data_IF_943864750604
#
_entry.id   IF_943864750604
#
_cell.length_a   1.000
_cell.length_b   1.000
_cell.length_c   1.000
_cell.angle_alpha   90.00
_cell.angle_beta   90.00
_cell.angle_gamma   90.00
#
_symmetry.space_group_name_H-M   'P 1'
#
loop_
_entity.id
_entity.type
_entity.pdbx_description
1 polymer ?
#
# COMPACT_ATOMS: atom_id res chain seq x y z
N UNK A 1 -16.03 -9.11 11.01
CA UNK A 1 -14.56 -10.24 11.05
C UNK A 1 -14.23 -10.70 9.76
N UNK A 2 -14.98 -11.39 9.09
CA UNK A 2 -14.86 -11.99 7.68
C UNK A 2 -14.23 -11.04 7.42
N UNK A 3 -14.47 -10.22 6.48
CA UNK A 3 -13.90 -9.17 5.53
C UNK A 3 -12.49 -8.43 5.88
N UNK A 4 -12.34 -8.38 6.92
CA UNK A 4 -10.99 -7.48 7.38
C UNK A 4 -9.98 -9.01 7.46
N UNK A 5 -10.04 -10.11 7.91
CA UNK A 5 -9.19 -10.94 7.77
C UNK A 5 -8.89 -11.46 6.05
N UNK A 6 -10.10 -11.63 5.40
CA UNK A 6 -9.48 -11.59 4.12
C UNK A 6 -8.60 -10.46 3.80
N UNK A 7 -8.85 -9.16 3.70
CA UNK A 7 -8.38 -8.32 3.27
C UNK A 7 -6.67 -8.44 3.72
N UNK A 8 -6.47 -8.86 4.68
CA UNK A 8 -5.03 -9.20 5.28
C UNK A 8 -4.74 -10.49 4.68
N UNK A 9 -4.82 -11.33 5.07
CA UNK A 9 -4.67 -12.55 3.82
C UNK A 9 -4.36 -12.39 2.29
N UNK A 10 -5.33 -11.61 2.01
CA UNK A 10 -5.21 -11.34 0.53
C UNK A 10 -4.02 -10.12 -0.10
N UNK A 11 -3.42 -9.30 1.26
CA UNK A 11 -2.42 -8.99 0.98
C UNK A 11 -0.70 -9.54 1.21
N UNK A 12 -1.37 -10.38 2.20
CA UNK A 12 0.11 -11.12 2.81
C UNK A 12 0.37 -12.26 1.62
N UNK A 13 -0.91 -12.67 0.81
CA UNK A 13 -0.68 -13.54 -0.07
C UNK A 13 -0.21 -12.73 -1.56
N UNK A 14 -0.83 -11.47 -1.97
CA UNK A 14 -0.14 -10.76 -2.68
C UNK A 14 1.20 -10.31 -3.02
N UNK A 15 1.46 -10.29 -1.80
CA UNK A 15 2.90 -10.00 -1.76
C UNK A 15 4.02 -10.92 -1.09
N UNK A 16 3.68 -11.81 -1.15
CA UNK A 16 4.41 -13.45 -1.39
C UNK A 16 4.66 -13.74 -2.50
N UNK A 17 3.13 -13.76 -3.19
CA UNK A 17 3.18 -13.92 -4.89
C UNK A 17 4.41 -12.95 -5.79
N UNK A 18 4.17 -11.72 -5.24
CA UNK A 18 4.92 -11.21 -5.55
C UNK A 18 6.60 -11.30 -5.41
N UNK A 19 7.08 -11.32 -4.38
CA UNK A 19 8.33 -11.60 -4.04
C UNK A 19 8.85 -13.25 -4.35
N UNK A 20 8.05 -14.56 -4.79
CA UNK A 20 8.37 -15.88 -5.44
C UNK A 20 8.56 -15.24 -6.73
N UNK A 21 7.06 -14.47 -7.37
CA UNK A 21 7.33 -13.89 -8.81
C UNK A 21 8.81 -13.55 -9.44
N UNK A 22 9.03 -12.22 -8.29
CA UNK A 22 10.31 -11.46 -8.52
C UNK A 22 11.72 -12.74 -8.57
N UNK A 23 11.47 -12.96 -7.29
CA UNK A 23 12.60 -14.49 -6.89
C UNK A 23 12.87 -15.63 -8.27
N UNK A 24 11.26 -16.00 -8.59
CA UNK A 24 11.98 -16.33 -9.87
C UNK A 24 12.59 -16.00 -10.78
N UNK A 25 11.81 -14.90 -11.40
CA UNK A 25 12.69 -14.05 -12.59
C UNK A 25 14.00 -13.92 -12.43
N UNK A 26 14.75 -13.42 -11.41
CA UNK A 26 15.61 -12.99 -10.81
C UNK A 26 16.95 -14.73 -10.90
N UNK A 27 16.33 -15.60 -10.53
CA UNK A 27 16.92 -16.89 -10.53
C UNK A 27 17.39 -17.43 -11.80
N UNK A 28 15.82 -16.99 -12.80
CA UNK A 28 15.70 -17.55 -14.15
C UNK A 28 16.59 -16.67 -15.08
N UNK A 29 16.40 -15.21 -14.85
CA UNK A 29 17.84 -14.52 -15.38
C UNK A 29 19.43 -14.90 -15.14
N UNK A 30 19.45 -15.08 -13.96
CA UNK A 30 20.73 -15.83 -13.37
C UNK A 30 21.31 -17.10 -14.17
N UNK A 31 20.22 -18.39 -14.22
CA UNK A 31 20.47 -19.36 -14.68
C UNK A 31 20.71 -19.30 -16.31
N UNK A 32 19.86 -18.48 -17.07
CA UNK A 32 20.19 -17.86 -18.07
C UNK A 32 21.57 -17.31 -18.87
N UNK A 33 21.69 -16.53 -17.86
CA UNK A 33 23.58 -16.08 -17.83
C UNK A 33 24.61 -16.89 -17.40
N UNK A 34 24.20 -17.80 -16.52
CA UNK A 34 25.26 -18.78 -16.39
C UNK A 34 24.86 -20.00 -17.68
N UNK A 35 24.04 -20.62 -18.15
CA UNK A 35 23.94 -20.75 -19.64
C UNK A 35 24.40 -20.49 -20.76
N UNK A 36 24.59 -18.64 -20.84
CA UNK A 36 25.12 -17.79 -21.61
C UNK A 36 27.00 -18.06 -22.16
N UNK A 37 27.20 -19.25 -22.72
CA UNK A 37 28.71 -19.78 -22.65
C UNK A 37 28.48 -19.41 -24.00
N UNK A 38 28.48 -19.58 -25.50
CA UNK A 38 28.71 -19.30 -26.55
C UNK A 38 28.88 -17.66 -26.98
N UNK A 39 29.79 -17.38 -27.74
CA UNK A 39 30.20 -15.79 -27.85
C UNK A 39 29.68 -16.09 -29.73
N UNK A 40 29.10 -14.69 -29.69
CA UNK A 40 29.30 -14.20 -31.36
C UNK A 40 29.10 -12.39 -31.15
N UNK A 41 29.53 -11.78 -32.38
CA UNK A 41 29.19 -10.52 -32.70
C UNK A 41 27.79 -10.04 -33.13
N UNK A 42 27.06 -8.90 -32.64
CA UNK A 42 26.01 -8.30 -32.74
C UNK A 42 26.35 -6.97 -33.46
N UNK A 43 25.53 -6.67 -34.84
CA UNK A 43 25.77 -5.36 -35.22
C UNK A 43 23.90 -4.73 -34.55
N UNK A 44 24.35 -3.52 -34.27
CA UNK A 44 23.31 -2.69 -33.49
C UNK A 44 22.35 -2.38 -34.86
N UNK A 45 20.72 -2.68 -34.71
CA UNK A 45 20.56 -2.18 -35.83
C UNK A 45 19.54 -0.65 -35.57
N UNK A 46 19.01 -0.44 -34.40
CA UNK A 46 18.17 0.14 -34.04
C UNK A 46 18.35 1.02 -32.55
N UNK A 47 18.00 2.41 -31.97
CA UNK A 47 18.24 2.41 -30.84
C UNK A 47 17.23 3.22 -30.63
N UNK A 48 17.03 2.78 -29.40
CA UNK A 48 14.94 3.66 -28.43
C UNK A 48 16.21 4.52 -27.61
N UNK A 49 15.37 5.91 -27.61
CA UNK A 49 15.78 6.98 -27.03
C UNK A 49 14.31 7.43 -25.53
N UNK A 50 15.35 7.60 -24.27
CA UNK A 50 14.57 8.39 -23.41
C UNK A 50 13.89 9.73 -24.07
N UNK A 51 12.95 10.37 -23.34
CA UNK A 51 12.42 11.85 -23.21
C UNK A 51 13.69 12.68 -23.16
N UNK A 52 14.90 12.20 -22.83
CA UNK A 52 15.94 13.43 -22.15
C UNK A 52 17.12 13.06 -23.21
N UNK A 53 16.61 12.40 -24.43
CA UNK A 53 17.95 11.91 -25.39
C UNK A 53 18.92 11.33 -25.05
N UNK A 54 18.61 10.26 -23.97
CA UNK A 54 19.75 9.18 -23.47
C UNK A 54 19.35 8.07 -24.11
N UNK A 55 20.38 7.21 -24.78
CA UNK A 55 20.05 5.68 -24.93
C UNK A 55 19.14 5.27 -24.12
N UNK A 56 18.18 4.52 -24.03
CA UNK A 56 17.56 3.27 -23.08
C UNK A 56 17.90 1.87 -23.26
N UNK A 57 17.73 1.39 -25.03
CA UNK A 57 17.85 0.53 -25.06
C UNK A 57 18.27 0.14 -26.87
N UNK A 58 18.91 -1.05 -27.20
CA UNK A 58 19.22 -1.11 -28.79
C UNK A 58 18.38 -2.43 -29.31
N UNK A 59 18.19 -2.72 -30.38
CA UNK A 59 18.00 -4.06 -31.11
C UNK A 59 19.52 -4.21 -31.74
N UNK A 60 19.96 -5.53 -31.58
CA UNK A 60 21.06 -6.02 -31.95
C UNK A 60 20.77 -7.30 -32.80
N UNK A 61 21.33 -7.23 -33.85
CA UNK A 61 21.25 -8.34 -34.73
C UNK A 61 22.42 -9.19 -35.16
N UNK A 62 22.71 -10.45 -34.54
CA UNK A 62 23.22 -11.61 -34.40
C UNK A 62 23.33 -12.76 -35.11
N UNK A 63 23.92 -13.94 -35.27
CA UNK A 63 23.83 -15.44 -35.96
C UNK A 63 24.57 -16.07 -34.74
N UNK A 64 23.38 -17.02 -34.49
CA UNK A 64 23.88 -18.39 -33.95
C UNK A 64 24.96 -19.18 -34.42
N UNK A 65 25.42 -20.43 -33.93
CA UNK A 65 26.36 -21.08 -34.46
C UNK A 65 25.37 -21.96 -35.59
N UNK A 66 24.77 -22.15 -35.69
CA UNK A 66 23.78 -22.91 -37.18
C UNK A 66 23.80 -21.48 -38.19
N UNK A 67 24.34 -20.31 -37.71
CA UNK A 67 23.81 -19.27 -39.26
C UNK A 67 22.25 -19.00 -39.14
N UNK A 68 21.54 -18.94 -37.83
CA UNK A 68 20.69 -18.29 -38.01
C UNK A 68 20.81 -17.56 -37.44
N UNK A 69 19.86 -16.11 -37.76
CA UNK A 69 19.62 -14.72 -37.61
C UNK A 69 18.67 -14.59 -36.66
N UNK A 70 18.91 -13.73 -35.42
CA UNK A 70 18.59 -12.86 -34.11
C UNK A 70 18.50 -11.93 -34.25
N UNK A 71 17.03 -11.10 -33.82
CA UNK A 71 17.35 -9.64 -33.25
C UNK A 71 16.81 -9.62 -32.03
N UNK A 72 17.74 -9.08 -30.98
CA UNK A 72 16.92 -8.79 -29.82
C UNK A 72 17.27 -7.57 -28.96
N UNK A 73 16.78 -7.03 -28.51
CA UNK A 73 16.35 -5.76 -27.24
C UNK A 73 17.07 -5.86 -26.51
N UNK A 74 18.05 -4.70 -26.18
CA UNK A 74 19.21 -4.85 -24.78
C UNK A 74 18.94 -3.78 -24.61
N UNK A 75 18.88 -3.79 -22.99
CA UNK A 75 19.85 -2.32 -22.23
C UNK A 75 20.85 -1.85 -22.49
N UNK A 76 21.08 -0.38 -22.88
CA UNK A 76 22.52 -0.40 -23.35
C UNK A 76 22.47 0.81 -22.34
N UNK A 77 24.09 1.24 -21.87
CA UNK A 77 24.09 2.05 -20.83
C UNK A 77 24.23 3.52 -21.56
N UNK A 78 23.93 4.70 -20.66
CA UNK A 78 24.03 5.91 -20.98
C UNK A 78 25.60 6.37 -21.76
N UNK A 79 26.38 5.61 -20.84
CA UNK A 79 28.31 5.80 -20.85
C UNK A 79 28.39 5.31 -22.13
N UNK A 80 27.81 4.28 -22.82
CA UNK A 80 28.50 4.50 -23.94
C UNK A 80 27.75 4.83 -24.89
N UNK A 81 29.00 5.59 -26.17
CA UNK A 81 28.30 5.97 -27.62
C UNK A 81 28.18 4.47 -28.45
N UNK A 82 27.18 4.06 -28.51
CA UNK A 82 26.45 3.37 -29.25
C UNK A 82 25.87 3.54 -30.56
N UNK A 83 25.97 3.41 -31.80
CA UNK A 83 25.70 4.02 -32.53
C UNK A 83 25.35 2.75 -33.67
N UNK A 84 24.49 2.98 -34.62
CA UNK A 84 23.79 1.62 -35.43
C UNK A 84 24.93 1.56 -36.49
N UNK A 85 25.20 0.18 -36.84
CA UNK A 85 25.85 -0.36 -37.29
C UNK A 85 27.63 -0.33 -36.70
N UNK A 86 27.18 0.03 -35.29
CA UNK A 86 28.58 -0.95 -34.56
C UNK A 86 28.62 -2.10 -34.15
N UNK A 87 29.74 -2.96 -33.86
CA UNK A 87 29.73 -4.33 -33.58
C UNK A 87 29.58 -4.78 -31.74
N UNK A 88 28.79 -5.32 -31.87
CA UNK A 88 28.83 -5.39 -29.83
C UNK A 88 29.19 -7.25 -29.60
N UNK A 89 30.26 -7.69 -29.09
CA UNK A 89 30.23 -8.75 -28.04
C UNK A 89 29.29 -9.50 -27.16
N UNK A 90 28.46 -10.35 -27.97
CA UNK A 90 27.49 -10.84 -27.00
C UNK A 90 27.69 -12.04 -26.74
N UNK A 91 27.12 -12.82 -25.88
CA UNK A 91 27.21 -14.28 -24.84
C UNK A 91 25.65 -14.55 -25.28
N UNK A 92 25.46 -16.03 -25.53
CA UNK A 92 24.55 -16.72 -25.57
C UNK A 92 24.16 -17.96 -25.18
N UNK A 93 23.01 -18.70 -25.06
CA UNK A 93 22.79 -19.97 -24.54
C UNK A 93 22.41 -20.85 -25.63
N UNK A 94 23.96 -21.58 -26.30
CA UNK A 94 23.58 -22.14 -27.95
C UNK A 94 22.37 -23.68 -28.00
N UNK A 95 22.37 -24.19 -26.72
CA UNK A 95 21.23 -24.55 -26.23
C UNK A 95 19.69 -24.19 -26.12
N UNK A 96 19.42 -22.30 -25.90
CA UNK A 96 18.42 -21.85 -26.15
C UNK A 96 19.06 -21.03 -27.08
N UNK A 97 18.75 -20.29 -28.17
CA UNK A 97 19.45 -19.01 -28.75
C UNK A 97 18.31 -18.10 -28.90
N UNK A 98 17.20 -18.61 -28.75
CA UNK A 98 16.15 -17.69 -28.46
C UNK A 98 16.08 -17.09 -27.41
N UNK A 99 16.60 -17.56 -26.19
CA UNK A 99 16.61 -17.04 -24.73
C UNK A 99 17.49 -15.34 -24.34
N UNK A 100 17.75 -15.01 -23.35
CA UNK A 100 18.42 -13.74 -23.06
C UNK A 100 19.94 -14.09 -23.85
N UNK A 101 20.35 -12.67 -24.13
CA UNK A 101 21.52 -12.06 -24.39
C UNK A 101 22.56 -11.62 -23.77
N UNK A 102 23.59 -12.00 -23.40
CA UNK A 102 24.09 -10.86 -22.30
C UNK A 102 25.79 -10.24 -23.07
N UNK A 103 26.17 -9.24 -22.47
CA UNK A 103 27.32 -8.77 -23.33
C UNK A 103 28.85 -9.52 -22.85
N UNK A 104 29.29 -9.86 -23.98
CA UNK A 104 30.76 -10.93 -24.19
C UNK A 104 31.80 -11.10 -22.74
N UNK A 105 32.47 -10.33 -22.10
CA UNK A 105 33.23 -10.62 -21.03
C UNK A 105 33.86 -9.41 -20.72
N UNK A 106 33.76 -8.69 -21.41
CA UNK A 106 34.44 -7.29 -20.66
C UNK A 106 33.39 -5.57 -20.15
N UNK A 107 32.58 -6.20 -20.37
CA UNK A 107 31.05 -5.46 -20.97
C UNK A 107 30.11 -6.06 -19.40
N UNK A 108 30.59 -5.47 -18.48
CA UNK A 108 29.35 -5.81 -17.10
C UNK A 108 28.59 -4.85 -17.57
N UNK A 109 27.19 -5.65 -17.40
CA UNK A 109 26.24 -4.84 -17.03
C UNK A 109 26.44 -4.08 -16.03
N UNK A 110 26.34 -2.76 -16.76
CA UNK A 110 26.21 -1.34 -15.62
C UNK A 110 25.20 -2.14 -14.17
N UNK A 111 26.07 -1.88 -13.31
CA UNK A 111 25.67 -2.65 -11.88
C UNK A 111 24.44 -1.85 -11.77
N UNK A 112 22.60 -2.92 -11.42
CA UNK A 112 21.32 -1.74 -11.55
C UNK A 112 21.34 -0.35 -11.05
N UNK A 113 21.08 0.40 -11.64
CA UNK A 113 21.46 2.05 -11.71
C UNK A 113 21.42 2.11 -10.32
N UNK A 114 22.36 3.03 -9.68
CA UNK A 114 22.15 3.37 -8.26
C UNK A 114 20.47 3.53 -7.72
N UNK A 115 19.41 3.77 -8.21
CA UNK A 115 18.37 4.07 -7.93
C UNK A 115 17.72 2.72 -7.83
N UNK A 116 17.93 1.82 -8.72
CA UNK A 116 17.03 0.61 -8.47
C UNK A 116 17.70 -0.15 -7.25
N UNK A 117 18.76 0.01 -6.75
CA UNK A 117 19.64 -0.49 -5.23
C UNK A 117 18.62 -0.06 -4.60
N UNK A 118 18.89 1.32 -4.12
CA UNK A 118 18.43 2.13 -3.46
C UNK A 118 17.00 2.07 -3.24
N UNK A 119 15.79 1.82 -4.52
CA UNK A 119 14.54 1.43 -4.10
C UNK A 119 14.35 -0.02 -3.60
N UNK A 120 15.17 -0.94 -4.17
CA UNK A 120 14.89 -2.79 -3.66
C UNK A 120 15.00 -2.31 -2.19
N UNK A 121 16.46 -1.50 -1.81
CA UNK A 121 16.84 -1.76 -0.35
C UNK A 121 16.02 -0.73 0.75
N UNK A 122 15.38 0.00 -0.20
CA UNK A 122 14.49 1.00 0.80
C UNK A 122 12.81 0.40 0.80
N UNK A 123 12.27 0.13 -0.21
CA UNK A 123 11.48 -1.09 0.06
C UNK A 123 11.42 -2.31 1.34
N UNK A 124 12.82 -3.16 1.24
CA UNK A 124 13.43 -4.12 1.93
C UNK A 124 13.05 -3.68 3.33
N UNK A 125 13.78 -2.59 3.87
CA UNK A 125 13.55 -1.37 4.90
C UNK A 125 12.00 -1.43 5.34
N UNK A 126 11.18 -0.21 4.61
CA UNK A 126 9.62 0.33 4.77
C UNK A 126 8.78 -0.81 4.74
N UNK A 127 8.72 -2.11 4.04
CA UNK A 127 7.74 -2.94 4.44
C UNK A 127 7.81 -3.77 5.54
N UNK A 128 8.77 -4.25 6.17
CA UNK A 128 9.07 -4.56 7.35
C UNK A 128 8.96 -4.26 8.27
N UNK A 129 9.16 -2.44 8.17
CA UNK A 129 8.48 -1.28 9.22
C UNK A 129 7.36 -1.10 9.05
N UNK A 130 7.04 -1.23 8.42
CA UNK A 130 5.29 -0.35 7.59
C UNK A 130 3.96 -1.79 8.31
N UNK A 131 4.91 -3.19 8.14
CA UNK A 131 4.12 -4.16 9.13
C UNK A 131 4.46 -4.14 10.03
N UNK A 132 5.81 -4.40 10.87
CA UNK A 132 5.74 -4.41 12.09
C UNK A 132 4.68 -3.61 13.10
N UNK A 133 4.44 -1.89 12.63
CA UNK A 133 3.59 -1.07 12.89
C UNK A 133 2.32 -1.57 12.85
N UNK A 134 1.88 -2.11 11.47
CA UNK A 134 0.36 -2.55 11.33
C UNK A 134 0.37 -3.55 12.51
N UNK A 135 1.33 -4.96 12.32
CA UNK A 135 0.72 -6.02 13.56
C UNK A 135 0.95 -5.39 14.69
N UNK A 136 1.68 -4.55 15.48
CA UNK A 136 1.49 -3.87 16.96
C UNK A 136 0.28 -3.17 16.67
N UNK A 137 -0.50 -2.43 15.90
CA UNK A 137 -1.47 -1.87 15.48
C UNK A 137 -2.72 -3.21 16.32
N UNK A 138 -2.60 -4.15 15.44
CA UNK A 138 -3.33 -5.25 15.00
C UNK A 138 -3.41 -5.80 16.82
N UNK A 139 -2.45 -6.36 17.27
CA UNK A 139 -2.17 -6.79 18.35
C UNK A 139 -2.62 -5.94 19.66
N UNK A 140 -2.62 -4.47 19.60
CA UNK A 140 -3.02 -4.02 20.57
C UNK A 140 -4.46 -3.75 20.69
N UNK A 141 -5.25 -3.84 19.55
CA UNK A 141 -6.99 -4.06 19.17
C UNK A 141 -7.27 -5.36 19.71
N UNK A 142 -6.48 -6.44 19.27
CA UNK A 142 -6.93 -7.72 19.83
C UNK A 142 -6.90 -7.89 21.33
N UNK A 143 -5.64 -7.54 21.75
CA UNK A 143 -5.70 -6.95 23.35
C UNK A 143 -6.70 -6.24 23.86
N UNK A 144 -7.61 -4.85 23.52
CA UNK A 144 -8.35 -4.41 23.65
C UNK A 144 -9.78 -5.20 24.01
N UNK A 145 -10.03 -5.70 22.72
CA UNK A 145 -10.86 -6.66 22.32
C UNK A 145 -11.40 -7.98 23.21
N UNK A 146 -10.25 -8.03 23.97
CA UNK A 146 -10.38 -9.23 24.78
C UNK A 146 -9.94 -9.07 26.13
N UNK A 147 -10.33 -7.41 26.47
CA UNK A 147 -10.48 -6.91 27.63
C UNK A 147 -11.85 -7.54 28.39
N UNK A 148 -12.31 -6.82 29.94
CA UNK A 148 -13.38 -7.50 30.26
C UNK A 148 -14.17 -6.29 29.92
N UNK A 149 -15.29 -6.35 29.38
CA UNK A 149 -16.13 -5.36 29.17
C UNK A 149 -16.77 -4.99 30.55
N UNK A 150 -17.32 -3.90 30.35
CA UNK A 150 -17.63 -2.87 31.16
C UNK A 150 -19.18 -1.94 30.35
N UNK A 151 -19.72 -1.30 31.67
CA UNK A 151 -21.10 -0.61 30.94
C UNK A 151 -20.28 0.56 30.38
N UNK A 152 -20.38 1.61 29.25
CA UNK A 152 -20.07 2.38 28.85
C UNK A 152 -21.56 3.33 28.32
N UNK A 153 -21.27 4.41 28.09
CA UNK A 153 -22.33 5.52 27.44
C UNK A 153 -21.69 6.04 26.15
N UNK A 154 -21.78 5.86 24.91
CA UNK A 154 -20.89 6.38 23.87
C UNK A 154 -22.33 7.18 23.09
N UNK A 155 -21.76 8.30 22.63
CA UNK A 155 -21.86 9.02 21.72
C UNK A 155 -20.97 9.33 20.26
N UNK A 156 -21.11 9.25 19.32
CA UNK A 156 -20.81 9.48 18.13
C UNK A 156 -20.43 10.77 17.93
N UNK A 157 -19.29 11.53 17.56
CA UNK A 157 -18.79 12.45 17.40
C UNK A 157 -18.47 12.74 16.00
N UNK A 158 -18.71 13.98 15.64
CA UNK A 158 -17.61 14.37 14.58
C UNK A 158 -16.47 14.82 14.72
N UNK A 159 -14.89 15.16 14.26
CA UNK A 159 -14.06 16.08 14.83
C UNK A 159 -13.81 16.53 13.32
N UNK A 160 -13.13 18.05 13.03
CA UNK A 160 -12.82 18.34 11.92
C UNK A 160 -11.66 19.25 12.59
N UNK A 161 -11.13 19.25 11.44
CA UNK A 161 -9.83 19.75 11.51
C UNK A 161 -9.75 20.93 10.06
N UNK A 162 -9.75 22.34 10.33
CA UNK A 162 -9.24 23.16 9.07
C UNK A 162 -7.84 23.59 9.29
N UNK A 163 -7.25 23.61 8.37
CA UNK A 163 -6.01 24.34 7.54
C UNK A 163 -6.23 24.87 6.81
N UNK A 164 -5.31 26.06 5.97
CA UNK A 164 -5.55 27.00 5.26
C UNK A 164 -5.97 26.06 3.28
N UNK A 165 -5.45 25.17 3.61
CA UNK A 165 -5.74 24.35 2.02
C UNK A 165 -6.62 23.09 1.84
N UNK A 166 -7.11 22.44 2.95
CA UNK A 166 -8.03 21.52 3.45
C UNK A 166 -8.62 21.01 4.46
N UNK A 167 -10.07 20.68 4.97
CA UNK A 167 -10.65 20.40 5.72
C UNK A 167 -10.70 18.75 5.57
N UNK A 168 -10.19 18.54 6.81
CA UNK A 168 -10.28 17.00 7.79
C UNK A 168 -11.38 16.63 8.36
N UNK A 169 -11.64 15.23 8.10
CA UNK A 169 -12.62 14.80 9.03
C UNK A 169 -12.50 13.54 9.52
N UNK A 170 -12.68 13.39 11.20
CA UNK A 170 -12.82 11.90 11.80
C UNK A 170 -13.57 11.51 12.61
N UNK A 171 -13.83 10.24 12.49
CA UNK A 171 -15.28 9.65 13.40
C UNK A 171 -14.80 9.64 14.82
N UNK A 172 -15.05 9.87 15.71
CA UNK A 172 -15.45 9.64 16.97
C UNK A 172 -15.97 9.01 17.74
N UNK A 173 -15.75 8.64 18.97
CA UNK A 173 -16.68 7.58 20.31
C UNK A 173 -16.52 8.83 21.41
N UNK A 174 -17.27 9.85 21.72
CA UNK A 174 -16.97 10.02 23.19
C UNK A 174 -17.74 9.09 24.01
N UNK A 175 -16.92 8.33 24.71
CA UNK A 175 -16.98 7.31 25.79
C UNK A 175 -17.04 7.90 27.29
N UNK A 176 -18.20 7.65 27.61
CA UNK A 176 -18.21 7.93 29.24
C UNK A 176 -18.74 6.74 30.03
N UNK A 177 -17.65 6.20 30.80
CA UNK A 177 -17.41 5.01 32.12
C UNK A 177 -18.96 5.06 32.68
N UNK A 178 -19.85 4.04 32.91
CA UNK A 178 -20.35 4.03 34.18
C UNK A 178 -20.06 3.85 35.21
N UNK A 179 -20.09 4.08 36.17
CA UNK A 179 -19.12 3.26 37.55
C UNK A 179 -20.23 2.33 37.93
N UNK A 180 -19.94 1.52 38.27
CA UNK A 180 -20.38 0.60 38.88
C UNK A 180 -21.15 0.87 40.95
N UNK A 181 -20.04 1.77 41.17
CA UNK A 181 -20.10 2.13 42.96
C UNK A 181 -20.19 3.87 43.02
N UNK A 182 -21.03 4.40 41.61
CA UNK A 182 -21.38 5.69 42.03
C UNK A 182 -19.81 6.91 41.95
N UNK A 183 -18.78 6.56 41.80
CA UNK A 183 -17.66 7.56 41.20
C UNK A 183 -17.89 8.47 40.45
N UNK A 184 -16.67 9.35 39.88
CA UNK A 184 -17.42 10.18 39.05
C UNK A 184 -17.11 9.67 37.68
N UNK A 185 -17.96 9.71 36.82
CA UNK A 185 -17.91 9.17 35.88
C UNK A 185 -16.65 10.03 34.75
N UNK A 186 -15.97 9.27 33.66
CA UNK A 186 -14.68 9.45 33.43
C UNK A 186 -14.78 9.96 31.87
N UNK A 187 -14.40 10.83 31.35
CA UNK A 187 -14.79 11.11 30.08
C UNK A 187 -13.71 10.79 29.00
N UNK A 188 -13.61 10.14 27.69
CA UNK A 188 -12.97 9.58 26.96
C UNK A 188 -13.12 9.98 25.64
N UNK A 189 -12.31 10.03 24.39
CA UNK A 189 -12.47 10.27 23.14
C UNK A 189 -11.61 9.45 22.43
N UNK A 190 -12.31 8.41 21.49
CA UNK A 190 -11.92 7.28 21.02
C UNK A 190 -12.15 7.62 19.46
N UNK A 191 -10.98 7.30 18.62
CA UNK A 191 -10.88 7.82 17.07
C UNK A 191 -11.61 6.40 16.88
N UNK A 192 -12.65 5.86 15.80
CA UNK A 192 -12.82 4.88 15.77
C UNK A 192 -13.25 4.98 13.70
N UNK A 193 -12.88 3.64 13.35
CA UNK A 193 -13.40 3.48 12.03
C UNK A 193 -14.72 3.90 11.73
N UNK A 194 -14.90 4.30 10.83
CA UNK A 194 -16.44 4.57 10.26
C UNK A 194 -16.77 3.22 9.92
N UNK A 195 -18.56 2.78 10.58
CA UNK A 195 -18.83 1.74 10.42
C UNK A 195 -20.39 2.16 10.61
N UNK A 196 -21.06 2.01 9.74
CA UNK A 196 -22.46 2.44 9.38
C UNK A 196 -23.33 2.22 10.64
N UNK A 197 -22.68 1.18 11.60
CA UNK A 197 -24.32 1.20 12.39
C UNK A 197 -23.86 2.87 13.39
N UNK A 198 -22.95 3.18 13.56
CA UNK A 198 -22.42 4.75 14.32
C UNK A 198 -23.37 5.73 13.69
N UNK A 199 -23.93 5.45 12.91
CA UNK A 199 -25.12 6.19 12.09
C UNK A 199 -26.08 6.45 12.48
N UNK A 200 -26.98 4.69 13.13
CA UNK A 200 -27.80 4.08 14.06
C UNK A 200 -28.00 4.95 15.34
N UNK A 201 -26.76 5.10 15.54
CA UNK A 201 -26.68 5.77 17.35
C UNK A 201 -27.79 6.96 17.63
N UNK A 202 -28.67 6.61 17.79
CA UNK A 202 -29.68 7.78 18.04
C UNK A 202 -29.06 8.57 18.96
N UNK A 203 -28.79 9.90 18.43
CA UNK A 203 -28.95 10.97 19.22
C UNK A 203 -30.39 11.35 19.78
N UNK A 204 -30.24 10.50 20.65
CA UNK A 204 -32.01 10.81 21.74
C UNK A 204 -31.54 12.24 21.72
N UNK A 205 -32.53 12.87 21.86
CA UNK A 205 -32.68 14.24 22.14
C UNK A 205 -32.17 15.45 23.26
N UNK A 206 -32.05 14.48 23.93
CA UNK A 206 -30.94 15.06 24.98
C UNK A 206 -29.62 14.62 25.05
N UNK A 207 -28.51 15.22 24.39
CA UNK A 207 -27.75 15.66 24.11
C UNK A 207 -26.25 15.46 24.80
N UNK A 208 -26.60 15.04 26.08
CA UNK A 208 -25.50 14.61 27.28
C UNK A 208 -25.67 12.91 26.98
N UNK A 209 -26.17 12.33 27.09
CA UNK A 209 -25.87 10.94 28.06
C UNK A 209 -25.38 9.69 27.10
N UNK A 210 -25.76 9.72 25.85
CA UNK A 210 -25.03 8.86 24.93
C UNK A 210 -25.89 7.61 24.67
N UNK A 211 -25.69 6.37 24.13
CA UNK A 211 -26.16 5.12 24.02
C UNK A 211 -25.59 4.39 25.09
N UNK A 212 -26.38 3.39 26.04
CA UNK A 212 -25.47 2.55 27.02
C UNK A 212 -25.05 1.51 25.84
N UNK A 213 -23.64 1.06 26.03
CA UNK A 213 -23.10 0.24 25.01
C UNK A 213 -21.81 -0.49 26.04
N UNK A 214 -21.37 -1.31 25.33
CA UNK A 214 -20.62 -2.50 26.51
C UNK A 214 -19.26 -2.10 25.67
N UNK A 215 -17.97 -1.94 26.72
CA UNK A 215 -16.61 -1.16 25.97
C UNK A 215 -15.90 -2.40 26.94
N UNK A 216 -14.95 -2.98 25.90
CA UNK A 216 -13.43 -3.47 26.23
C UNK A 216 -12.74 -2.58 26.16
N UNK A 217 -11.90 -2.38 27.73
CA UNK A 217 -10.10 -1.12 27.45
C UNK A 217 -9.41 -1.41 27.83
N UNK A 218 -8.52 -1.88 26.58
CA UNK A 218 -6.97 -2.56 26.97
C UNK A 218 -5.91 -1.44 27.68
N UNK A 219 -4.94 -1.99 28.60
CA UNK A 219 -4.27 -1.45 29.49
C UNK A 219 -3.41 -0.51 29.06
N UNK A 220 -2.62 0.18 30.16
CA UNK A 220 -1.64 1.41 30.05
C UNK A 220 -0.19 0.72 29.11
N UNK A 221 0.06 1.09 28.31
CA UNK A 221 0.38 2.79 27.91
C UNK A 221 -0.50 3.05 26.99
N UNK A 222 -0.87 2.08 25.92
CA UNK A 222 -1.77 2.15 24.71
C UNK A 222 -3.41 2.02 24.88
N UNK A 223 -3.21 2.68 25.64
CA UNK A 223 -5.37 2.44 26.39
C UNK A 223 -6.31 2.31 24.85
N UNK A 224 -6.73 1.49 24.39
CA UNK A 224 -8.00 1.84 23.26
C UNK A 224 -8.87 1.06 23.69
N UNK A 225 -10.40 1.63 23.11
CA UNK A 225 -11.54 0.66 23.48
C UNK A 225 -12.23 0.27 22.37
N UNK A 226 -12.44 -1.57 22.09
CA UNK A 226 -13.16 -1.45 21.63
C UNK A 226 -14.71 -1.79 22.30
N UNK A 227 -15.53 -1.19 21.40
CA UNK A 227 -16.58 -1.41 21.70
C UNK A 227 -18.22 -1.80 20.81
N UNK A 228 -18.81 -2.26 21.89
CA UNK A 228 -19.87 -3.37 21.19
C UNK A 228 -21.56 -2.45 21.55
N UNK A 229 -22.03 -2.38 20.13
CA UNK A 229 -23.33 -2.04 20.52
C UNK A 229 -24.28 -2.60 20.66
N UNK A 230 -25.22 -2.49 20.73
CA UNK A 230 -26.66 -3.22 21.05
C UNK A 230 -27.00 -4.32 19.94
N UNK A 231 -26.73 -4.05 18.67
CA UNK A 231 -26.50 -5.02 18.00
C UNK A 231 -25.68 -6.30 17.49
N UNK A 232 -24.82 -5.75 18.50
CA UNK A 232 -23.59 -6.65 18.57
C UNK A 232 -22.41 -6.46 17.53
N UNK A 233 -22.69 -5.04 17.45
CA UNK A 233 -21.94 -4.92 15.88
C UNK A 233 -20.54 -4.57 17.06
N UNK A 234 -19.12 -4.45 16.44
CA UNK A 234 -18.02 -4.35 17.11
C UNK A 234 -17.40 -2.84 16.42
N UNK A 235 -17.23 -2.03 16.93
CA UNK A 235 -16.86 -0.77 16.49
C UNK A 235 -15.35 -0.83 16.96
N UNK A 236 -14.38 -0.53 16.07
CA UNK A 236 -12.82 -0.68 15.98
C UNK A 236 -12.21 0.63 16.50
N UNK A 237 -11.33 0.95 16.95
CA UNK A 237 -10.50 1.70 17.51
C UNK A 237 -9.40 1.93 16.52
N UNK A 238 -9.73 3.17 15.84
CA UNK A 238 -8.47 3.73 14.98
C UNK A 238 -7.43 4.74 15.46
N UNK A 239 -7.30 4.78 16.82
CA UNK A 239 -6.28 5.26 17.79
C UNK A 239 -6.46 5.60 19.22
N UNK A 240 -5.81 5.52 20.11
CA UNK A 240 -5.55 5.71 21.27
C UNK A 240 -6.81 6.22 21.86
N UNK A 241 -7.10 5.64 23.29
CA UNK A 241 -8.27 6.53 23.86
C UNK A 241 -7.29 7.72 24.78
N UNK A 242 -8.10 8.88 24.60
CA UNK A 242 -8.04 10.05 24.66
C UNK A 242 -8.81 10.56 26.12
N UNK A 243 -8.26 11.47 27.17
CA UNK A 243 -8.69 12.63 27.53
C UNK A 243 -9.60 13.45 27.53
N UNK A 244 -8.54 14.35 26.79
CA UNK A 244 -8.53 15.39 25.94
C UNK A 244 -8.58 15.47 24.23
N UNK A 245 -9.60 16.61 23.91
CA UNK A 245 -9.61 16.31 22.08
C UNK A 245 -8.31 16.52 21.54
N UNK A 246 -8.08 16.23 20.58
CA UNK A 246 -6.72 16.75 19.59
C UNK A 246 -6.61 17.84 19.59
N UNK A 247 -5.75 18.63 19.74
CA UNK A 247 -5.27 20.30 19.22
C UNK A 247 -5.95 20.71 18.07
N UNK A 248 -6.49 21.43 17.89
CA UNK A 248 -6.86 22.23 16.46
C UNK A 248 -8.01 21.52 15.90
N UNK A 249 -8.76 20.84 16.90
CA UNK A 249 -9.70 19.90 16.35
C UNK A 249 -11.19 20.93 16.90
N UNK A 250 -11.99 20.62 16.02
CA UNK A 250 -13.42 21.11 16.53
C UNK A 250 -14.67 20.47 16.03
N UNK A 251 -15.53 20.15 16.85
CA UNK A 251 -16.76 19.13 16.98
C UNK A 251 -17.91 19.71 16.04
N UNK A 252 -18.25 19.08 15.23
CA UNK A 252 -19.49 19.27 14.25
C UNK A 252 -20.80 18.23 14.69
N UNK A 253 -21.48 19.04 14.25
CA UNK A 253 -22.73 18.48 14.61
C UNK A 253 -22.51 17.08 13.03
N UNK A 254 -22.38 15.92 13.77
CA UNK A 254 -22.29 14.64 12.21
C UNK A 254 -23.61 14.69 11.75
N UNK A 255 -23.50 14.98 9.95
CA UNK A 255 -24.84 15.62 9.30
C UNK A 255 -25.43 13.73 9.06
N UNK A 256 -26.90 13.98 9.38
CA UNK A 256 -28.11 12.91 9.47
C UNK A 256 -28.12 12.57 8.19
N UNK A 257 -27.52 11.63 7.82
CA UNK A 257 -28.14 11.41 6.43
C UNK A 257 -27.77 11.60 4.91
N UNK A 258 -26.60 11.25 4.18
CA UNK A 258 -26.35 11.45 2.84
C UNK A 258 -26.12 10.06 2.44
N UNK A 259 -26.66 8.98 1.40
CA UNK A 259 -26.16 8.08 0.41
C UNK A 259 -24.62 8.14 0.28
N UNK A 260 -23.76 8.00 1.09
CA UNK A 260 -21.98 8.49 1.06
C UNK A 260 -22.06 7.16 0.07
N UNK A 261 -21.27 6.79 -0.90
CA UNK A 261 -20.80 6.10 -1.87
C UNK A 261 -19.18 6.09 -0.89
N UNK A 262 -18.76 4.86 -0.25
CA UNK A 262 -17.09 5.07 0.10
C UNK A 262 -16.12 4.77 -1.36
N UNK A 263 -16.05 5.99 -1.92
CA UNK A 263 -15.18 6.19 -2.97
C UNK A 263 -14.18 7.00 -2.23
N UNK A 264 -13.03 7.16 -1.88
CA UNK A 264 -11.94 8.07 -2.33
C UNK A 264 -12.67 8.37 -4.04
N UNK A 265 -12.12 9.06 -4.32
CA UNK A 265 -12.54 9.45 -5.67
C UNK A 265 -11.88 8.55 -6.88
N UNK A 266 -12.51 7.84 -7.89
CA UNK A 266 -12.37 6.57 -7.87
C UNK A 266 -10.90 6.69 -9.19
N UNK A 267 -11.24 7.73 -9.69
CA UNK A 267 -9.42 8.69 -10.22
C UNK A 267 -8.53 8.95 -9.53
N UNK A 268 -8.43 8.80 -8.58
CA UNK A 268 -7.24 9.50 -7.27
C UNK A 268 -6.82 8.05 -6.94
N UNK A 269 -7.65 6.61 -6.70
CA UNK A 269 -7.14 5.73 -6.56
C UNK A 269 -6.15 5.27 -7.93
N UNK A 270 -7.04 5.04 -8.76
CA UNK A 270 -6.89 4.44 -10.18
C UNK A 270 -5.42 5.52 -10.78
N UNK A 271 -5.39 7.06 -10.64
CA UNK A 271 -4.38 7.86 -10.98
C UNK A 271 -3.40 7.14 -10.57
N UNK A 272 -3.39 7.05 -8.99
CA UNK A 272 -1.77 6.34 -8.44
C UNK A 272 -1.71 5.05 -8.40
N UNK A 273 -2.46 4.10 -8.68
CA UNK A 273 -2.25 2.41 -9.15
C UNK A 273 -1.75 2.67 -10.50
N UNK A 274 -2.51 3.89 -11.17
CA UNK A 274 -1.79 3.84 -12.69
C UNK A 274 -0.18 4.37 -12.62
N UNK A 275 -0.15 5.36 -11.88
CA UNK A 275 1.12 5.67 -11.72
C UNK A 275 2.27 5.36 -11.37
N UNK A 276 1.84 4.03 -10.45
CA UNK A 276 3.15 2.90 -9.76
C UNK A 276 3.28 2.01 -10.90
N UNK A 277 1.84 1.38 -11.30
CA UNK A 277 1.64 0.69 -12.68
C UNK A 277 2.25 0.62 -13.58
N UNK A 278 2.07 1.68 -14.24
CA UNK A 278 2.48 2.70 -15.83
C UNK A 278 3.98 2.42 -15.58
N UNK A 279 4.95 2.88 -14.22
CA UNK A 279 6.34 2.95 -14.28
C UNK A 279 6.89 1.76 -14.02
N UNK A 280 6.28 0.79 -13.22
CA UNK A 280 6.65 -0.50 -13.38
C UNK A 280 6.43 -1.44 -14.68
N UNK A 281 5.68 -0.88 -15.56
CA UNK A 281 5.18 -1.72 -16.82
C UNK A 281 6.42 -1.17 -17.57
N UNK A 282 6.74 -0.03 -17.66
CA UNK A 282 7.51 0.49 -18.39
C UNK A 282 8.96 -0.07 -18.32
N UNK A 283 9.52 -0.11 -17.22
CA UNK A 283 10.75 -0.68 -17.08
C UNK A 283 10.72 -2.26 -16.49
N UNK A 284 9.70 -2.98 -16.01
CA UNK A 284 9.88 -4.34 -15.55
C UNK A 284 9.21 -5.27 -16.90
N UNK A 285 8.09 -4.32 -17.42
CA UNK A 285 7.11 -5.56 -18.35
C UNK A 285 6.00 -5.37 -17.65
N UNK A 286 4.61 -6.06 -18.17
CA UNK A 286 3.33 -6.09 -17.97
C UNK A 286 3.46 -7.08 -16.70
N UNK A 287 3.75 -7.94 -16.35
CA UNK A 287 2.81 -8.37 -14.61
C UNK A 287 3.82 -8.25 -13.93
N UNK A 288 5.19 -7.29 -13.47
CA UNK A 288 5.30 -6.17 -12.62
C UNK A 288 4.99 -4.66 -12.40
N UNK A 289 4.24 -4.87 -13.50
CA UNK A 289 3.23 -3.32 -13.47
C UNK A 289 2.13 -3.77 -12.97
N UNK A 290 1.42 -4.93 -12.82
CA UNK A 290 -0.27 -5.04 -12.93
C UNK A 290 0.03 -5.59 -11.53
N UNK A 291 1.19 -6.24 -10.84
CA UNK A 291 1.48 -6.01 -9.60
C UNK A 291 1.56 -5.20 -8.51
N UNK A 292 2.14 -4.60 -9.16
CA UNK A 292 2.69 -3.34 -8.58
C UNK A 292 1.52 -2.79 -8.67
N UNK A 293 0.89 -2.23 -9.32
CA UNK A 293 -0.36 -1.45 -9.55
C UNK A 293 -1.97 -1.70 -8.23
N UNK A 294 -1.62 -3.54 -8.52
CA UNK A 294 -2.52 -4.24 -7.32
C UNK A 294 -2.07 -3.95 -5.66
N UNK A 295 -0.87 -4.02 -5.29
CA UNK A 295 -0.10 -3.61 -4.36
C UNK A 295 -0.33 -1.89 -4.06
N UNK A 296 -0.04 -0.79 -4.59
CA UNK A 296 -0.80 0.46 -4.29
C UNK A 296 -2.23 0.23 -4.09
N UNK A 297 -2.92 -0.14 -4.87
CA UNK A 297 -4.37 0.28 -4.65
C UNK A 297 -4.62 -0.44 -3.31
N UNK A 298 -3.97 -1.61 -3.00
CA UNK A 298 -4.46 -2.09 -1.83
C UNK A 298 -3.75 -1.58 -0.23
N UNK A 299 -2.78 -1.10 -0.51
CA UNK A 299 -2.19 -0.15 0.27
C UNK A 299 -3.15 1.11 0.46
N UNK A 300 -3.58 1.61 -0.72
CA UNK A 300 -3.89 2.98 -0.26
C UNK A 300 -5.82 2.86 0.05
N UNK A 301 -6.10 2.00 -0.43
CA UNK A 301 -7.50 1.26 0.22
C UNK A 301 -7.41 0.52 1.68
N UNK A 302 -6.45 0.25 1.66
CA UNK A 302 -5.79 -0.41 3.67
C UNK A 302 -5.92 0.84 4.19
N UNK A 303 -5.14 2.03 3.98
CA UNK A 303 -4.88 3.21 4.20
C UNK A 303 -6.13 4.27 4.69
N UNK A 304 -7.01 4.32 3.68
CA UNK A 304 -8.33 4.99 3.11
C UNK A 304 -8.91 4.47 4.61
N UNK A 305 -9.37 3.33 4.62
CA UNK A 305 -10.01 2.41 5.29
C UNK A 305 -9.71 2.61 7.22
N UNK A 306 -7.79 2.57 7.11
CA UNK A 306 -7.32 3.14 8.37
C UNK A 306 -7.07 4.78 8.88
N UNK A 307 -7.67 5.72 8.10
CA UNK A 307 -7.61 6.82 8.79
C UNK A 307 -9.17 6.85 8.73
N UNK A 308 -9.92 6.19 8.67
CA UNK A 308 -11.17 6.45 9.25
C UNK A 308 -11.99 8.16 8.80
N UNK A 309 -11.43 8.20 7.68
CA UNK A 309 -11.80 9.31 6.49
C UNK A 309 -13.71 9.43 6.66
N UNK A 310 -14.32 10.13 7.02
CA UNK A 310 -15.90 10.39 7.07
C UNK A 310 -15.84 11.10 5.07
N UNK A 311 -16.48 10.43 4.58
CA UNK A 311 -16.53 10.72 3.16
C UNK A 311 -17.59 12.13 3.19
N UNK A 312 -17.31 13.25 3.64
CA UNK A 312 -18.47 14.50 3.93
C UNK A 312 -19.27 14.41 2.66
N UNK A 313 -20.27 14.34 1.86
CA UNK A 313 -20.86 15.35 0.99
C UNK A 313 -20.30 16.84 1.32
N UNK A 314 -19.90 17.52 -0.26
CA UNK A 314 -20.17 18.62 -0.18
C UNK A 314 -21.79 19.25 -0.54
N UNK A 315 -22.20 20.11 0.39
CA UNK A 315 -23.39 20.90 -0.08
C UNK A 315 -22.75 22.39 -1.09
N UNK A 316 -22.58 21.30 -2.01
CA UNK A 316 -22.88 22.50 -3.29
C UNK A 316 -24.38 23.03 -3.62
#
# INVERSE_FOLDING_TARGET
MRTHVVSIGGFLLGMSVAIVVLGVLTLDVSAQQARATARTSATVVYLYYDDAGGHVAADLEWFDAGGVRHVTLVQVGNDREVVPGAGLAIRYAPDNPDGLVFPGADDEFPPPGDWVLRTVLGLLVALPALLLLLGARLLLNLRAARAPAAAWRAAPLLLTHRNSNATWYAGYLRLTEVPAGGGPARRYLQRVYWDPALDRMRPRKQRQYGEQVQAHVGGWPFRRAVVVLDDGTRVWPAGRLRRRRPWRWNEEPRPSYGRRRPRPGGGLIAAMAATVGIGSFALYGPAVGIAAAGVGVAILHYIWGWYGGEVICGHD
#
